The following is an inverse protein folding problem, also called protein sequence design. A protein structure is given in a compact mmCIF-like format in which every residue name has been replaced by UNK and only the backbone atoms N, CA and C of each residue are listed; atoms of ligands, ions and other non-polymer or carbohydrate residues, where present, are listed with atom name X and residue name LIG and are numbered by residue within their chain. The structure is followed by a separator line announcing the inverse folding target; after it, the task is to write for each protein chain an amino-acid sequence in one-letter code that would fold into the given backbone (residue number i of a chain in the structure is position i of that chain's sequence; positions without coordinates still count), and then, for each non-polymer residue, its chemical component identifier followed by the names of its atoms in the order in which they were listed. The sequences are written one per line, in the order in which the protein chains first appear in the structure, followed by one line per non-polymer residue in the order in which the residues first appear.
data_IF_527074683945
#
_entry.id   IF_527074683945
#
_cell.length_a   1.000
_cell.length_b   1.000
_cell.length_c   1.000
_cell.angle_alpha   90.00
_cell.angle_beta   90.00
_cell.angle_gamma   90.00
#
_symmetry.space_group_name_H-M   'P 1'
#
loop_
_entity.id
_entity.type
_entity.pdbx_description
1 polymer ?
#
# COMPACT_ATOMS: atom_id res chain seq x y z
N UNK A 1 15.41 6.43 -6.30
CA UNK A 1 14.70 5.79 -6.51
C UNK A 1 13.46 6.36 -5.90
N UNK A 2 12.67 5.87 -6.56
CA UNK A 2 11.10 6.55 -6.08
C UNK A 2 10.22 4.92 -5.70
N UNK A 3 9.50 5.89 -3.95
CA UNK A 3 8.50 4.49 -3.78
C UNK A 3 7.75 3.81 -4.87
N UNK A 4 7.39 2.24 -4.50
CA UNK A 4 6.41 2.04 -4.83
C UNK A 4 5.26 2.33 -3.99
N UNK A 5 3.83 2.25 -4.54
CA UNK A 5 2.66 2.67 -3.69
C UNK A 5 2.15 1.11 -3.01
N UNK A 6 1.61 1.40 -2.17
CA UNK A 6 0.81 0.01 -1.60
C UNK A 6 -0.50 0.99 -1.73
N UNK A 7 -1.43 0.42 -2.32
CA UNK A 7 -2.82 1.40 -2.38
C UNK A 7 -3.65 0.75 -1.39
N UNK A 8 -4.04 1.25 -0.30
CA UNK A 8 -4.85 1.02 0.76
C UNK A 8 -6.53 1.02 0.34
N UNK A 9 -6.68 2.00 -0.99
CA UNK A 9 -8.22 1.71 -2.10
C UNK A 9 -8.18 0.51 -2.49
N UNK A 10 -7.63 -0.53 -2.90
CA UNK A 10 -7.49 -1.76 -3.04
C UNK A 10 -7.62 -2.72 -2.30
N UNK A 11 -6.73 -2.27 -1.15
CA UNK A 11 -7.66 -2.94 0.32
C UNK A 11 -9.02 -3.25 0.37
N UNK A 12 -9.11 -2.05 0.35
CA UNK A 12 -10.63 -1.62 1.08
C UNK A 12 -11.63 -2.31 -0.10
N UNK A 13 -11.33 -1.98 -1.37
CA UNK A 13 -12.43 -2.85 -2.23
C UNK A 13 -12.38 -3.96 -2.25
N UNK A 14 -11.39 -5.08 -2.06
CA UNK A 14 -11.04 -6.20 -1.84
C UNK A 14 -12.32 -6.83 -1.00
N UNK A 15 -11.59 -5.90 0.85
CA UNK A 15 -12.61 -6.37 1.54
C UNK A 15 -14.52 -6.60 1.47
N UNK A 16 -14.31 -5.57 0.69
CA UNK A 16 -16.06 -5.05 0.63
C UNK A 16 -16.24 -6.07 -0.68
N UNK A 17 -15.35 -6.49 -1.45
CA UNK A 17 -15.95 -8.08 -2.47
C UNK A 17 -16.37 -9.45 -1.86
N UNK A 18 -15.50 -9.95 -0.46
CA UNK A 18 -15.60 -10.83 -0.12
C UNK A 18 -16.72 -12.28 0.19
N UNK A 19 -17.61 -11.69 -0.62
CA UNK A 19 -18.85 -12.70 -1.03
C UNK A 19 -19.10 -13.16 -2.67
N UNK A 20 -18.48 -11.75 -3.45
CA UNK A 20 -18.65 -12.16 -5.13
C UNK A 20 -17.91 -12.56 -6.08
N UNK A 21 -17.07 -13.42 -6.46
CA UNK A 21 -16.21 -14.04 -7.29
C UNK A 21 -15.16 -13.01 -7.40
N UNK A 22 -13.72 -13.26 -6.28
CA UNK A 22 -13.05 -12.40 -6.15
C UNK A 22 -11.83 -12.10 -7.52
N UNK A 23 -12.26 -11.29 -8.41
CA UNK A 23 -11.44 -10.75 -9.41
C UNK A 23 -10.11 -10.37 -9.01
N UNK A 24 -8.74 -10.45 -8.90
CA UNK A 24 -7.57 -10.04 -8.56
C UNK A 24 -7.94 -8.83 -8.25
N UNK A 25 -7.86 -7.75 -7.02
CA UNK A 25 -7.38 -6.48 -6.64
C UNK A 25 -6.39 -6.29 -6.30
N UNK A 26 -6.07 -5.02 -6.10
CA UNK A 26 -4.89 -4.21 -5.45
C UNK A 26 -4.60 -4.43 -4.22
N UNK A 27 -3.49 -4.60 -3.59
CA UNK A 27 -2.47 -5.09 -3.82
C UNK A 27 -2.04 -6.65 -4.25
N UNK A 28 -2.02 -7.12 -5.48
CA UNK A 28 -1.89 -8.42 -6.01
C UNK A 28 -0.14 -8.85 -5.11
N UNK A 29 -0.75 -10.13 -4.55
CA UNK A 29 0.46 -10.37 -3.38
C UNK A 29 1.58 -11.31 -4.23
N UNK A 30 1.16 -11.38 -4.96
CA UNK A 30 2.41 -12.52 -5.90
C UNK A 30 4.20 -11.18 -6.26
N UNK A 31 3.12 -10.25 -7.19
CA UNK A 31 3.43 -9.05 -7.25
C UNK A 31 4.91 -8.11 -5.79
N UNK A 32 3.87 -8.27 -4.61
CA UNK A 32 4.75 -7.57 -4.00
C UNK A 32 5.76 -8.64 -2.79
N UNK A 33 5.56 -10.15 -3.16
CA UNK A 33 6.68 -10.91 -2.86
C UNK A 33 7.93 -11.38 -3.72
N UNK A 34 7.12 -10.77 -4.60
CA UNK A 34 8.94 -10.93 -6.25
C UNK A 34 9.58 -9.31 -5.51
N UNK A 35 8.70 -8.48 -5.15
CA UNK A 35 9.14 -7.08 -4.83
C UNK A 35 10.22 -7.01 -3.70
N UNK A 36 9.82 -7.83 -2.42
CA UNK A 36 10.62 -7.84 -1.04
C UNK A 36 11.79 -8.88 -1.24
N UNK A 37 12.29 -9.22 -2.50
CA UNK A 37 13.49 -8.94 -2.69
C UNK A 37 14.11 -8.65 -3.26
N UNK A 38 13.83 -7.43 -3.65
CA UNK A 38 15.11 -5.84 -4.45
C UNK A 38 14.55 -5.24 -3.19
N UNK A 39 16.06 -3.99 -3.32
CA UNK A 39 15.88 -3.00 -2.95
C UNK A 39 15.00 -2.21 -3.02
N UNK A 40 13.87 -2.02 -2.87
CA UNK A 40 12.50 -1.34 -2.57
C UNK A 40 12.47 -0.63 -1.71
N UNK A 41 11.62 0.60 -1.35
CA UNK A 41 10.78 1.32 -0.72
C UNK A 41 9.63 1.41 -1.30
N UNK A 42 8.63 1.66 -0.16
CA UNK A 42 7.00 1.24 -0.23
C UNK A 42 6.44 2.78 0.92
N UNK A 43 5.41 3.51 -0.41
CA UNK A 43 4.52 4.18 0.55
C UNK A 43 3.01 3.87 0.37
N UNK A 44 2.83 3.95 1.90
CA UNK A 44 1.10 3.85 2.12
C UNK A 44 0.19 5.07 1.69
N UNK A 45 -0.74 4.62 1.28
CA UNK A 45 -1.46 5.38 0.72
C UNK A 45 -2.86 4.87 0.33
N UNK A 46 -4.13 5.88 1.05
CA UNK A 46 -5.57 5.61 1.20
C UNK A 46 -6.06 5.87 -0.14
N UNK A 47 -5.64 6.06 -1.23
CA UNK A 47 -6.41 6.64 -2.54
C UNK A 47 -7.89 7.01 -2.41
N UNK A 48 -7.46 7.72 -1.57
CA UNK A 48 -9.09 8.51 -1.25
C UNK A 48 -9.31 9.01 -2.65
N UNK A 49 -10.80 8.97 -2.78
CA UNK A 49 -11.39 9.59 -3.67
C UNK A 49 -12.67 10.32 -2.96
N UNK A 50 -12.65 9.92 -1.67
CA UNK A 50 -13.37 11.03 -0.67
C UNK A 50 -13.20 11.67 0.66
N UNK A 51 -13.01 12.50 1.15
CA UNK A 51 -12.61 13.06 2.69
C UNK A 51 -12.16 12.05 3.74
N UNK A 52 -13.74 11.50 3.98
CA UNK A 52 -14.03 10.20 4.95
C UNK A 52 -12.95 8.93 4.95
N UNK A 53 -12.28 9.10 3.54
CA UNK A 53 -11.39 7.89 3.40
C UNK A 53 -9.78 8.44 3.25
N UNK A 54 -10.07 9.48 3.80
CA UNK A 54 -8.30 10.30 3.32
C UNK A 54 -7.11 8.77 4.25
N UNK A 55 -7.85 8.36 5.45
CA UNK A 55 -6.70 7.67 6.37
C UNK A 55 -7.19 6.19 6.67
N UNK A 56 -8.03 5.98 5.38
CA UNK A 56 -8.92 4.49 5.34
C UNK A 56 -7.74 3.85 4.43
N UNK A 57 -7.43 2.13 5.28
CA UNK A 57 -6.68 1.14 4.69
C UNK A 57 -5.46 1.87 4.82
N UNK A 58 -4.97 2.87 5.92
CA UNK A 58 -3.94 2.74 5.86
C UNK A 58 -2.76 1.68 6.62
N UNK A 59 -3.69 1.82 7.97
CA UNK A 59 -3.12 0.76 8.86
C UNK A 59 -2.64 -0.72 8.75
N UNK A 60 -3.50 -0.94 7.66
CA UNK A 60 -3.54 -2.37 6.40
C UNK A 60 -2.53 -2.40 5.23
N UNK A 61 -2.35 -1.07 4.84
CA UNK A 61 -0.85 -1.30 4.05
C UNK A 61 0.33 -1.49 4.97
N UNK A 62 0.08 -0.89 6.01
CA UNK A 62 1.34 -0.78 6.90
C UNK A 62 1.95 -2.18 7.54
N UNK A 63 0.53 -2.96 7.91
CA UNK A 63 0.35 -4.15 8.19
C UNK A 63 1.18 -5.35 6.78
N UNK A 64 0.47 -5.07 5.85
CA UNK A 64 0.83 -5.97 4.58
C UNK A 64 2.48 -5.37 4.34
N UNK A 65 3.09 -3.77 4.67
CA UNK A 65 4.67 -4.01 4.39
C UNK A 65 5.38 -4.30 5.28
N UNK A 66 4.92 -4.78 6.62
CA UNK A 66 5.53 -5.33 7.86
C UNK A 66 5.90 -7.14 7.46
N UNK A 67 4.54 -7.25 6.80
CA UNK A 67 4.17 -8.89 6.79
C UNK A 67 5.10 -9.79 5.93
N UNK A 68 5.30 -8.33 4.67
CA UNK A 68 6.67 -8.70 3.59
C UNK A 68 7.84 -8.59 3.66
N UNK A 69 8.06 -7.65 5.38
CA UNK A 69 9.73 -7.53 4.94
C UNK A 69 9.92 -6.47 3.66
N UNK A 70 8.70 -4.93 3.79
CA UNK A 70 8.96 -4.19 2.73
C UNK A 70 9.29 -2.85 3.48
N UNK A 71 10.65 -2.05 3.00
CA UNK A 71 10.57 -1.01 4.04
C UNK A 71 9.55 -0.14 3.99
N UNK A 72 9.32 0.73 4.16
CA UNK A 72 8.35 2.12 4.45
C UNK A 72 9.43 3.26 4.04
N UNK A 73 9.20 4.02 2.85
CA UNK A 73 9.89 5.24 2.44
C UNK A 73 10.16 6.10 3.67
N UNK A 74 10.94 6.71 3.82
CA UNK A 74 11.69 8.15 4.46
C UNK A 74 10.75 9.07 3.98
N UNK A 75 11.04 10.37 4.69
CA UNK A 75 10.32 11.56 4.13
C UNK A 75 11.12 12.40 3.19
N UNK A 76 12.55 12.06 3.38
CA UNK A 76 13.58 12.49 2.27
C UNK A 76 13.04 11.38 0.95
N UNK A 77 12.73 10.28 1.27
CA UNK A 77 12.37 9.66 -0.31
C UNK A 77 11.40 10.24 -0.71
N UNK A 78 10.13 10.67 -0.26
CA UNK A 78 9.00 11.43 -0.48
C UNK A 78 9.42 12.86 -0.96
N UNK A 79 10.58 13.18 -0.74
CA UNK A 79 10.74 14.61 -1.29
C UNK A 79 10.20 15.33 -0.22
N UNK A 80 9.49 15.29 0.74
CA UNK A 80 9.51 15.77 2.24
C UNK A 80 10.51 16.76 3.02
N UNK A 81 10.35 17.78 2.90
CA UNK A 81 11.53 18.85 3.70
C UNK A 81 11.22 19.22 4.76
N UNK A 82 11.73 19.00 5.63
CA UNK A 82 11.96 19.37 7.55
C UNK A 82 11.70 20.90 7.16
N UNK A 83 10.24 21.43 7.81
CA UNK A 83 10.16 22.94 8.05
C UNK A 83 11.14 23.47 8.85
#
# INVERSE_FOLDING_TARGET
QKPLEINGGGIRKLAERSGKEAHPGFPLREFWEVASDYRVSVVCNSDAHQPDHAMASIKECVQYAEELGLTIASDEQLGIKPI
#
